data_IF_865409371949
#
_entry.id   IF_865409371949
#
_cell.length_a   1.000
_cell.length_b   1.000
_cell.length_c   1.000
_cell.angle_alpha   90.00
_cell.angle_beta   90.00
_cell.angle_gamma   90.00
#
_symmetry.space_group_name_H-M   'P 1'
#
loop_
_entity.id
_entity.type
_entity.pdbx_description
1 polymer ?
#
# COMPACT_ATOMS: atom_id res chain seq x y z
N UNK A 1 -29.35 -30.21 25.05
CA UNK A 1 -28.63 -30.52 25.37
C UNK A 1 -26.81 -29.74 24.99
N UNK A 2 -27.23 -28.86 26.23
CA UNK A 2 -25.77 -27.73 25.49
C UNK A 2 -24.55 -27.65 25.59
N UNK A 3 -23.79 -28.09 24.87
CA UNK A 3 -22.76 -27.95 24.50
C UNK A 3 -21.89 -26.97 25.65
N UNK A 4 -21.50 -27.47 26.74
CA UNK A 4 -20.48 -26.07 27.39
C UNK A 4 -19.21 -25.76 26.81
N UNK A 5 -18.56 -24.44 25.95
CA UNK A 5 -17.78 -24.04 25.47
C UNK A 5 -16.48 -24.23 26.56
N UNK A 6 -15.74 -24.73 26.85
CA UNK A 6 -15.08 -25.07 27.62
C UNK A 6 -13.83 -23.28 27.38
N UNK A 7 -14.05 -22.70 28.53
CA UNK A 7 -13.55 -21.54 28.16
C UNK A 7 -12.36 -22.04 28.89
N UNK A 8 -11.11 -22.38 28.32
CA UNK A 8 -10.13 -22.57 28.45
C UNK A 8 -8.98 -21.28 28.87
N UNK A 9 -8.87 -21.02 29.94
CA UNK A 9 -7.56 -19.95 30.43
C UNK A 9 -6.58 -20.13 29.21
N UNK A 10 -6.96 -19.30 28.20
CA UNK A 10 -6.17 -19.04 26.95
C UNK A 10 -4.57 -18.41 27.98
N UNK A 11 -3.47 -19.30 27.21
CA UNK A 11 -2.10 -18.98 28.09
C UNK A 11 -1.56 -17.72 27.16
N UNK A 12 -1.38 -16.52 28.32
CA UNK A 12 -1.33 -15.26 27.63
C UNK A 12 -0.04 -15.49 26.69
N UNK A 13 0.78 -16.08 26.21
CA UNK A 13 2.35 -15.96 25.29
C UNK A 13 1.81 -17.69 24.62
N UNK A 14 1.58 -17.71 23.22
CA UNK A 14 1.56 -18.41 22.35
C UNK A 14 2.86 -19.55 22.20
N UNK A 15 3.03 -20.08 22.23
CA UNK A 15 4.45 -20.97 21.88
C UNK A 15 4.87 -21.05 20.39
N UNK A 16 6.14 -21.01 20.08
CA UNK A 16 6.77 -20.86 18.48
C UNK A 16 6.06 -21.67 17.59
N UNK A 17 5.46 -23.48 18.24
CA UNK A 17 4.78 -24.37 17.62
C UNK A 17 3.52 -23.86 17.34
N UNK A 18 2.60 -23.40 18.50
CA UNK A 18 1.51 -23.05 18.07
C UNK A 18 1.03 -21.69 17.57
N UNK A 19 2.48 -20.52 17.37
CA UNK A 19 2.59 -19.88 16.20
C UNK A 19 2.80 -20.73 14.88
N UNK A 20 3.16 -21.08 14.68
CA UNK A 20 3.89 -21.98 13.39
C UNK A 20 2.27 -22.62 12.73
N UNK A 21 1.69 -23.18 13.80
CA UNK A 21 0.25 -23.88 13.12
C UNK A 21 -0.99 -23.13 12.62
N UNK A 22 -0.67 -21.71 13.56
CA UNK A 22 -1.56 -20.94 12.91
C UNK A 22 -1.25 -19.66 11.83
N UNK A 23 -0.19 -20.39 11.29
CA UNK A 23 0.02 -19.11 9.73
C UNK A 23 -0.52 -20.16 8.83
N UNK A 24 -1.56 -18.83 8.21
CA UNK A 24 -2.23 -19.63 7.11
C UNK A 24 -1.04 -19.25 5.40
N UNK A 25 -0.60 -20.92 5.54
CA UNK A 25 0.56 -20.89 3.80
C UNK A 25 -0.61 -20.07 2.54
N UNK A 26 -1.67 -20.66 2.44
CA UNK A 26 -2.40 -20.11 1.48
C UNK A 26 -2.25 -18.70 1.09
N UNK A 27 -2.00 -17.94 2.00
CA UNK A 27 -2.06 -16.22 1.98
C UNK A 27 -0.59 -16.04 1.21
N UNK A 28 0.19 -16.53 2.26
CA UNK A 28 1.68 -16.52 1.33
C UNK A 28 1.80 -16.97 -0.14
N UNK A 29 1.55 -17.85 -0.53
CA UNK A 29 1.39 -18.53 -1.92
C UNK A 29 0.82 -17.91 -3.06
N UNK A 30 0.01 -17.09 -2.60
CA UNK A 30 -0.74 -15.75 -3.24
C UNK A 30 0.17 -14.73 -3.74
N UNK A 31 0.86 -14.60 -2.35
CA UNK A 31 2.15 -13.57 -2.31
C UNK A 31 3.25 -13.96 -2.93
N UNK A 32 3.60 -14.96 -3.22
CA UNK A 32 4.59 -15.63 -4.48
C UNK A 32 4.20 -15.84 -5.78
N UNK A 33 2.62 -16.40 -5.86
CA UNK A 33 2.39 -16.31 -7.26
C UNK A 33 2.82 -14.76 -7.89
N UNK A 34 2.34 -13.70 -7.51
CA UNK A 34 2.71 -12.54 -7.67
C UNK A 34 3.83 -12.17 -7.82
N UNK A 35 4.55 -12.43 -6.86
CA UNK A 35 6.11 -11.69 -7.38
C UNK A 35 6.77 -12.48 -8.73
N UNK A 36 6.05 -14.02 -8.73
CA UNK A 36 6.82 -15.01 -10.10
C UNK A 36 5.93 -14.01 -11.05
N UNK A 37 5.19 -13.44 -11.09
CA UNK A 37 4.60 -12.52 -12.33
C UNK A 37 5.35 -11.21 -12.43
N UNK A 38 5.75 -10.72 -11.12
CA UNK A 38 6.71 -9.44 -11.20
C UNK A 38 8.11 -10.15 -11.58
N UNK A 39 8.85 -11.13 -11.61
CA UNK A 39 9.98 -11.56 -12.04
C UNK A 39 9.89 -12.24 -13.56
N UNK A 40 8.94 -12.71 -14.08
CA UNK A 40 8.87 -12.69 -15.36
C UNK A 40 8.50 -11.71 -16.20
N UNK A 41 7.61 -10.48 -15.53
CA UNK A 41 7.63 -9.26 -16.62
C UNK A 41 8.81 -8.24 -16.66
N UNK A 42 9.82 -8.32 -15.34
CA UNK A 42 10.69 -7.77 -15.00
C UNK A 42 11.94 -8.35 -15.98
N UNK A 43 11.88 -9.88 -16.25
CA UNK A 43 12.85 -10.24 -17.20
C UNK A 43 12.53 -9.72 -18.31
N UNK A 44 11.19 -9.56 -18.95
CA UNK A 44 10.33 -9.51 -20.23
C UNK A 44 10.73 -8.13 -20.81
N UNK A 45 10.57 -6.97 -19.75
CA UNK A 45 10.71 -5.38 -19.25
C UNK A 45 12.01 -5.39 -19.75
N UNK A 46 13.10 -6.26 -19.62
CA UNK A 46 14.71 -6.08 -19.77
C UNK A 46 14.93 -6.89 -20.91
N UNK A 47 14.36 -6.98 -21.91
CA UNK A 47 14.41 -7.47 -23.05
C UNK A 47 15.02 -9.52 -23.08
N UNK A 48 14.49 -9.74 -21.66
CA UNK A 48 15.06 -10.93 -21.74
C UNK A 48 16.55 -11.12 -20.72
N UNK A 49 16.83 -10.01 -20.58
CA UNK A 49 18.21 -9.97 -19.70
C UNK A 49 17.78 -10.09 -17.87
N UNK A 50 18.36 -11.07 -17.19
CA UNK A 50 18.31 -11.35 -16.38
C UNK A 50 18.95 -10.45 -15.41
N UNK A 51 19.83 -9.84 -15.30
CA UNK A 51 20.62 -9.06 -14.22
C UNK A 51 19.95 -7.95 -14.21
N UNK A 52 19.70 -6.92 -14.84
CA UNK A 52 18.69 -5.85 -15.09
C UNK A 52 17.63 -5.48 -13.86
N UNK A 53 16.99 -6.28 -14.23
CA UNK A 53 15.42 -6.01 -13.12
C UNK A 53 15.20 -7.46 -11.62
N UNK A 54 15.51 -8.33 -12.65
CA UNK A 54 14.61 -9.66 -12.56
C UNK A 54 15.28 -10.36 -11.22
N UNK A 55 16.50 -10.25 -11.70
CA UNK A 55 17.81 -11.11 -10.20
C UNK A 55 17.40 -10.01 -8.81
N UNK A 56 17.16 -8.31 -9.09
CA UNK A 56 17.12 -7.65 -8.02
C UNK A 56 16.19 -8.04 -7.28
N UNK A 57 14.77 -8.12 -8.17
CA UNK A 57 13.86 -8.22 -7.72
C UNK A 57 13.44 -9.23 -6.82
N UNK A 58 13.89 -10.66 -7.05
CA UNK A 58 14.63 -11.64 -6.38
C UNK A 58 15.23 -11.64 -5.28
N UNK A 59 16.17 -10.87 -5.42
CA UNK A 59 16.90 -10.82 -4.19
C UNK A 59 15.79 -9.71 -2.74
N UNK A 60 15.04 -8.61 -3.66
CA UNK A 60 14.59 -8.05 -2.52
C UNK A 60 13.39 -8.51 -1.64
N UNK A 61 12.87 -9.81 -2.92
CA UNK A 61 11.82 -10.87 -2.18
C UNK A 61 12.10 -10.84 -1.16
N UNK A 62 13.33 -12.01 -1.48
CA UNK A 62 14.07 -12.65 -0.26
C UNK A 62 13.93 -11.85 0.98
N UNK A 63 14.40 -11.09 1.06
CA UNK A 63 14.82 -10.32 1.84
C UNK A 63 13.57 -9.92 2.18
N UNK A 64 12.35 -9.57 1.92
CA UNK A 64 10.95 -9.07 2.35
C UNK A 64 10.22 -10.49 3.09
N UNK A 65 10.63 -11.39 2.43
CA UNK A 65 10.09 -12.77 2.77
C UNK A 65 11.00 -12.89 4.37
N UNK A 66 12.31 -12.74 4.42
CA UNK A 66 12.67 -12.89 5.42
C UNK A 66 12.34 -12.16 6.79
N UNK A 67 11.83 -10.86 6.30
CA UNK A 67 11.59 -9.33 7.21
C UNK A 67 9.82 -10.26 7.51
N UNK A 68 8.97 -10.38 6.81
CA UNK A 68 7.79 -11.08 6.81
C UNK A 68 7.36 -12.25 7.60
N UNK A 69 8.95 -13.16 7.57
CA UNK A 69 8.46 -14.33 8.50
C UNK A 69 8.77 -14.31 10.21
N UNK A 70 10.10 -13.12 10.06
CA UNK A 70 10.40 -12.56 11.37
C UNK A 70 8.93 -11.82 12.19
N UNK A 71 8.27 -11.03 11.20
CA UNK A 71 7.56 -10.55 12.03
C UNK A 71 6.07 -11.19 12.48
N UNK A 72 6.10 -12.37 11.44
CA UNK A 72 4.81 -13.04 12.17
C UNK A 72 4.62 -14.02 13.33
N UNK A 73 6.52 -13.75 14.28
CA UNK A 73 6.34 -14.62 15.47
C UNK A 73 6.08 -13.44 16.07
N UNK A 74 6.64 -12.08 15.61
CA UNK A 74 6.47 -11.35 16.94
C UNK A 74 5.22 -10.87 17.63
N UNK A 75 5.07 -11.09 18.69
CA UNK A 75 3.96 -10.85 20.08
C UNK A 75 2.76 -9.54 19.68
N UNK A 76 1.22 -9.49 19.67
CA UNK A 76 0.75 -8.64 18.74
C UNK A 76 1.03 -7.59 20.49
N UNK A 77 1.35 -7.79 21.96
CA UNK A 77 1.64 -6.76 23.01
C UNK A 77 2.62 -5.74 22.39
N UNK A 78 3.72 -6.53 21.19
CA UNK A 78 5.16 -5.59 21.00
C UNK A 78 4.87 -4.71 20.08
N UNK A 79 3.88 -5.07 19.48
CA UNK A 79 3.84 -4.15 17.99
C UNK A 79 2.46 -3.05 18.95
N UNK A 80 1.18 -3.26 19.92
CA UNK A 80 0.93 -2.36 20.81
C UNK A 80 1.94 -1.50 21.56
N UNK A 81 2.30 -2.33 22.44
CA UNK A 81 3.36 -1.19 23.10
C UNK A 81 4.03 -0.16 22.59
N UNK A 82 4.73 -0.52 21.34
CA UNK A 82 5.83 0.44 20.28
C UNK A 82 5.16 1.21 19.01
N UNK A 83 4.15 1.56 19.14
CA UNK A 83 3.31 2.01 18.22
C UNK A 83 3.21 3.22 18.31
N UNK A 84 3.33 3.82 18.70
CA UNK A 84 3.48 5.47 19.00
C UNK A 84 5.06 5.67 18.79
N UNK A 85 6.21 4.42 19.85
CA UNK A 85 7.84 5.16 19.47
C UNK A 85 7.82 4.76 17.83
N UNK A 86 7.19 3.66 17.52
CA UNK A 86 7.65 3.33 15.83
C UNK A 86 7.19 4.91 14.79
N UNK A 87 5.64 5.37 15.13
CA UNK A 87 5.06 6.61 14.48
C UNK A 87 6.03 7.53 14.79
N UNK A 88 6.69 8.09 15.80
CA UNK A 88 7.49 8.54 16.30
C UNK A 88 8.57 9.33 15.70
N UNK A 89 9.40 8.08 15.22
CA UNK A 89 10.52 7.32 14.72
C UNK A 89 10.19 7.61 13.32
N UNK A 90 9.75 7.41 12.74
CA UNK A 90 9.20 7.42 10.89
C UNK A 90 8.78 8.78 10.68
N UNK A 91 8.23 9.52 11.73
CA UNK A 91 8.00 11.24 11.50
C UNK A 91 8.82 12.01 11.72
N UNK A 92 10.23 11.39 12.67
CA UNK A 92 11.68 12.31 12.50
C UNK A 92 12.15 11.75 11.36
N UNK A 93 12.36 10.48 10.90
CA UNK A 93 12.76 9.88 9.50
C UNK A 93 12.16 11.05 8.61
N UNK A 94 11.01 11.24 8.06
CA UNK A 94 10.47 12.43 7.31
C UNK A 94 10.64 13.76 7.39
N UNK A 95 10.84 13.81 8.21
CA UNK A 95 12.28 15.51 8.86
C UNK A 95 13.21 15.79 8.46
N UNK A 96 14.11 13.98 8.60
CA UNK A 96 15.32 14.28 8.29
C UNK A 96 15.22 14.06 6.56
N UNK A 97 14.80 13.62 6.21
CA UNK A 97 14.52 13.57 4.43
C UNK A 97 13.90 14.65 4.20
N UNK A 98 13.61 15.63 4.61
CA UNK A 98 13.61 17.17 3.81
C UNK A 98 14.72 17.91 4.32
N UNK A 99 15.40 18.04 5.17
CA UNK A 99 16.78 18.48 5.12
C UNK A 99 17.97 17.85 4.57
N UNK A 100 17.96 16.11 4.96
CA UNK A 100 19.01 15.63 4.50
C UNK A 100 18.60 14.72 3.34
N UNK A 101 17.56 14.20 2.60
CA UNK A 101 17.36 13.56 1.91
C UNK A 101 18.16 13.68 0.62
N UNK A 102 18.33 12.31 -0.26
CA UNK A 102 18.51 12.20 -1.54
C UNK A 102 17.76 12.46 -2.67
N UNK A 103 18.38 13.31 -3.64
CA UNK A 103 17.30 13.95 -4.42
C UNK A 103 17.12 12.70 -5.83
N UNK A 104 16.31 12.34 -5.80
CA UNK A 104 16.25 11.67 -6.97
C UNK A 104 15.30 12.25 -8.04
N UNK A 105 14.88 11.71 -9.47
CA UNK A 105 13.59 12.20 -10.32
C UNK A 105 13.42 13.81 -10.05
N UNK A 106 13.55 14.58 -9.67
CA UNK A 106 13.04 15.77 -8.93
C UNK A 106 12.57 15.94 -7.61
N UNK A 107 12.64 14.61 -6.65
CA UNK A 107 12.34 14.88 -5.32
C UNK A 107 13.23 14.75 -4.32
N UNK A 108 12.88 14.71 -3.23
CA UNK A 108 13.86 14.66 -2.11
C UNK A 108 13.04 13.58 -1.43
N UNK A 109 12.87 12.55 -1.17
CA UNK A 109 12.11 11.50 -0.60
C UNK A 109 13.08 10.08 -0.24
N UNK A 110 14.09 10.15 -0.18
CA UNK A 110 14.76 8.67 0.23
C UNK A 110 15.91 9.13 0.54
N UNK A 111 16.09 8.30 2.30
CA UNK A 111 17.85 8.27 2.87
C UNK A 111 18.22 7.15 1.93
N UNK A 112 19.45 7.23 1.48
CA UNK A 112 20.78 6.31 1.12
C UNK A 112 21.42 5.88 2.16
N UNK A 113 21.31 4.39 2.02
CA UNK A 113 21.94 3.70 3.10
C UNK A 113 23.11 2.76 2.80
N UNK A 114 23.62 3.28 1.24
CA UNK A 114 24.64 2.26 0.74
C UNK A 114 24.23 1.53 -0.36
N UNK A 115 23.75 0.46 0.69
CA UNK A 115 22.88 -1.00 -0.20
C UNK A 115 21.54 -0.64 -0.86
N UNK A 116 21.18 0.35 -0.19
CA UNK A 116 19.46 0.03 -0.28
C UNK A 116 19.28 1.84 -0.55
N UNK A 117 18.24 2.30 -0.88
CA UNK A 117 17.34 3.55 -0.52
C UNK A 117 16.47 3.34 0.19
N UNK A 118 16.10 4.01 1.08
CA UNK A 118 15.04 3.97 1.92
C UNK A 118 14.02 4.96 2.05
N UNK A 119 12.88 5.12 2.12
CA UNK A 119 11.83 5.96 1.53
C UNK A 119 10.91 5.74 3.16
N UNK A 120 11.12 7.06 3.96
CA UNK A 120 10.39 6.60 5.14
C UNK A 120 8.51 6.65 5.05
N UNK A 121 7.86 7.75 3.96
CA UNK A 121 6.68 7.42 3.90
C UNK A 121 6.28 5.95 3.80
N UNK A 122 7.09 5.01 3.29
CA UNK A 122 6.30 3.94 2.72
C UNK A 122 6.28 3.06 4.47
N UNK A 123 7.24 3.25 5.26
CA UNK A 123 7.14 3.21 7.06
C UNK A 123 6.20 3.66 7.86
N UNK A 124 5.83 4.90 7.16
CA UNK A 124 5.22 5.79 7.80
C UNK A 124 3.60 4.91 7.63
N UNK A 125 3.34 4.56 6.22
CA UNK A 125 1.84 3.93 6.50
C UNK A 125 1.91 3.45 7.20
N UNK A 126 3.03 1.86 7.92
CA UNK A 126 2.78 1.27 8.78
C UNK A 126 2.58 1.68 10.58
N UNK A 127 3.22 2.72 10.63
CA UNK A 127 3.20 2.99 11.64
C UNK A 127 2.06 3.72 11.44
N UNK A 128 1.40 4.91 11.12
CA UNK A 128 -0.08 5.59 11.20
C UNK A 128 -0.86 4.27 11.55
N UNK A 129 -1.09 3.19 10.70
CA UNK A 129 -1.61 2.24 11.06
C UNK A 129 -2.26 1.75 12.43
N UNK A 130 -1.11 1.24 12.95
CA UNK A 130 -0.44 0.77 14.34
C UNK A 130 -0.51 2.05 15.32
N UNK A 131 -0.43 2.68 15.13
CA UNK A 131 -0.66 4.87 16.10
C UNK A 131 -2.08 4.42 15.83
N UNK A 132 -2.95 4.36 14.92
CA UNK A 132 -4.74 5.10 15.02
C UNK A 132 -4.99 3.69 15.71
N UNK A 133 -4.05 2.55 15.02
CA UNK A 133 -5.37 1.02 15.88
C UNK A 133 -5.03 1.10 17.28
N UNK A 134 -3.86 1.73 17.74
CA UNK A 134 -3.40 1.83 19.37
C UNK A 134 -4.42 2.84 20.08
N UNK A 135 -4.50 4.29 19.40
CA UNK A 135 -5.51 5.06 19.94
C UNK A 135 -7.04 4.43 19.87
N UNK A 136 -7.43 3.98 18.73
CA UNK A 136 -8.52 3.66 19.18
C UNK A 136 -9.28 2.36 20.04
N UNK A 137 -7.71 1.50 20.31
CA UNK A 137 -7.94 0.00 21.19
C UNK A 137 -8.45 0.86 22.67
N UNK A 138 -7.84 1.52 23.03
CA UNK A 138 -7.88 2.25 24.62
C UNK A 138 -9.25 3.84 24.53
N UNK A 139 -9.44 3.93 23.23
CA UNK A 139 -10.80 4.94 23.33
C UNK A 139 -11.99 4.61 23.22
N UNK A 140 -12.91 4.97 24.35
CA UNK A 140 -14.36 4.53 24.37
C UNK A 140 -15.78 4.76 23.60
N UNK A 141 -16.12 4.55 22.98
CA UNK A 141 -17.03 4.47 21.79
C UNK A 141 -17.81 5.75 21.85
N UNK A 142 -18.19 6.36 23.27
CA UNK A 142 -18.36 7.88 23.23
C UNK A 142 -17.55 9.15 22.95
N UNK A 143 -16.52 9.04 23.33
CA UNK A 143 -15.39 9.18 22.78
C UNK A 143 -15.09 9.55 21.27
N UNK A 144 -15.61 8.67 20.59
CA UNK A 144 -15.28 8.91 19.55
C UNK A 144 -16.28 9.37 18.33
N UNK A 145 -17.76 9.40 19.30
CA UNK A 145 -18.61 10.40 18.47
C UNK A 145 -18.12 11.67 19.05
N UNK A 146 -17.60 12.35 19.89
CA UNK A 146 -17.12 13.61 19.69
C UNK A 146 -16.03 14.42 19.13
N UNK A 147 -15.84 15.13 18.43
CA UNK A 147 -15.36 16.01 18.30
C UNK A 147 -13.59 16.27 18.72
N UNK A 148 -13.50 15.74 19.98
CA UNK A 148 -12.70 15.98 20.58
C UNK A 148 -11.74 14.58 20.18
N UNK A 149 -12.49 13.50 20.29
CA UNK A 149 -11.96 11.79 20.33
C UNK A 149 -11.64 12.13 18.84
N UNK A 150 -12.08 12.77 17.63
CA UNK A 150 -11.74 12.58 16.71
C UNK A 150 -10.11 13.30 16.05
N UNK A 151 -9.88 14.39 16.82
CA UNK A 151 -8.87 15.24 16.54
C UNK A 151 -7.29 14.36 16.51
N UNK A 152 -7.43 13.88 17.14
CA UNK A 152 -6.04 12.99 17.46
C UNK A 152 -5.86 12.19 16.52
N UNK A 153 -6.23 11.52 16.44
CA UNK A 153 -5.96 10.60 14.82
C UNK A 153 -6.20 11.00 13.61
N UNK A 154 -6.96 12.75 13.49
CA UNK A 154 -6.89 13.48 12.48
C UNK A 154 -5.63 14.35 12.40
N UNK A 155 -5.03 14.66 13.49
CA UNK A 155 -3.63 15.30 13.28
C UNK A 155 -2.69 14.44 13.24
N UNK A 156 -2.47 12.73 13.50
CA UNK A 156 -1.74 11.84 13.61
C UNK A 156 -1.28 11.53 12.19
N UNK A 157 -2.93 11.54 11.21
CA UNK A 157 -2.73 11.66 9.78
C UNK A 157 -2.28 13.00 9.17
N UNK A 158 -2.59 13.82 9.27
CA UNK A 158 -2.47 15.60 8.80
C UNK A 158 -0.92 15.67 8.89
N UNK A 159 -0.50 15.59 9.93
CA UNK A 159 0.88 16.32 10.24
C UNK A 159 1.90 15.30 9.22
N UNK A 160 1.78 13.48 9.32
CA UNK A 160 2.50 12.89 8.34
C UNK A 160 2.86 13.56 6.63
N UNK A 161 0.55 13.57 6.43
CA UNK A 161 0.62 13.73 4.99
C UNK A 161 1.22 15.16 4.49
N UNK A 162 1.22 15.91 5.32
CA UNK A 162 1.50 17.32 4.93
C UNK A 162 3.19 17.19 4.64
N UNK A 163 3.83 16.44 5.51
CA UNK A 163 5.12 16.26 5.12
C UNK A 163 5.41 15.37 4.10
N UNK A 164 4.96 14.83 3.77
CA UNK A 164 4.62 14.32 1.89
C UNK A 164 4.49 15.19 1.17
N UNK A 165 3.64 15.43 1.37
CA UNK A 165 2.98 16.61 -0.08
C UNK A 165 3.81 17.59 -0.26
N UNK A 166 4.82 18.09 0.82
CA UNK A 166 6.04 18.69 0.93
C UNK A 166 6.51 18.20 -0.01
N UNK A 167 7.12 17.00 0.24
CA UNK A 167 8.24 16.47 -0.67
C UNK A 167 7.76 15.62 -2.14
N UNK A 168 6.76 16.50 -3.09
CA UNK A 168 5.94 16.42 -3.73
C UNK A 168 5.65 14.92 -4.09
N UNK A 169 5.10 14.23 -3.29
CA UNK A 169 4.42 13.48 -2.88
C UNK A 169 2.86 13.15 -2.73
N UNK A 170 2.12 13.35 -3.78
CA UNK A 170 0.86 13.66 -3.64
C UNK A 170 0.07 12.00 -3.21
N UNK A 171 0.37 11.00 -3.75
CA UNK A 171 0.16 9.81 -4.23
C UNK A 171 0.15 8.93 -2.31
N UNK A 172 1.17 9.22 -1.95
CA UNK A 172 1.67 8.71 -0.64
C UNK A 172 0.94 9.46 0.39
N UNK A 173 0.67 10.32 0.39
CA UNK A 173 -0.09 11.60 1.09
C UNK A 173 -1.43 11.53 1.14
N UNK A 174 -2.03 11.49 -0.02
CA UNK A 174 -3.33 10.99 -0.06
C UNK A 174 -3.93 9.48 0.28
N UNK A 175 -3.18 8.46 0.63
CA UNK A 175 -3.32 7.20 0.90
C UNK A 175 -3.15 7.05 2.35
N UNK A 176 -2.41 7.70 2.80
CA UNK A 176 -2.67 8.03 4.30
C UNK A 176 -4.06 8.67 4.62
N UNK A 177 -4.18 9.49 4.36
CA UNK A 177 -5.20 10.20 4.56
C UNK A 177 -7.02 9.02 3.91
N UNK A 178 -6.36 8.81 3.24
CA UNK A 178 -7.93 8.02 2.53
C UNK A 178 -7.78 6.13 3.73
N UNK A 179 -6.32 6.16 3.63
CA UNK A 179 -6.32 4.90 5.20
C UNK A 179 -6.84 5.14 6.86
N UNK A 180 -6.83 6.66 6.68
CA UNK A 180 -7.26 6.90 8.47
C UNK A 180 -8.91 6.92 8.44
N UNK A 181 -9.34 8.07 6.82
CA UNK A 181 -10.51 7.56 6.73
C UNK A 181 -11.38 6.68 6.57
N UNK A 182 -10.99 5.41 6.03
CA UNK A 182 -11.16 3.85 6.48
C UNK A 182 -11.45 3.69 7.73
N UNK A 183 -10.60 3.76 8.32
CA UNK A 183 -10.17 2.93 9.87
C UNK A 183 -11.39 4.21 11.08
N UNK A 184 -11.87 5.29 10.30
CA UNK A 184 -12.47 6.36 11.22
C UNK A 184 -13.82 5.71 10.67
N UNK A 185 -14.30 5.43 9.52
CA UNK A 185 -15.51 4.73 9.03
C UNK A 185 -15.25 3.39 9.43
N UNK A 186 -14.91 2.76 10.15
CA UNK A 186 -14.80 1.25 10.41
C UNK A 186 -14.77 1.08 11.98
N UNK A 187 -14.09 2.18 12.72
CA UNK A 187 -14.50 2.59 14.09
C UNK A 187 -15.84 3.38 14.71
N UNK A 188 -16.65 3.33 13.52
CA UNK A 188 -18.08 3.76 13.90
C UNK A 188 -17.80 5.54 13.73
N UNK A 189 -17.75 6.33 13.51
CA UNK A 189 -17.51 7.56 13.07
C UNK A 189 -18.59 7.79 12.06
N UNK A 190 -19.63 8.90 12.25
CA UNK A 190 -20.49 9.44 12.12
C UNK A 190 -20.91 9.99 10.29
N UNK A 191 -21.28 9.17 9.85
CA UNK A 191 -20.97 9.37 8.45
C UNK A 191 -21.53 10.35 7.91
N UNK A 192 -22.45 11.38 8.41
CA UNK A 192 -22.64 13.29 7.98
C UNK A 192 -21.20 13.75 8.57
N UNK A 193 -20.18 13.16 8.81
CA UNK A 193 -18.69 14.10 9.68
C UNK A 193 -17.94 13.78 7.62
N UNK A 194 -18.19 12.62 7.44
CA UNK A 194 -17.51 12.71 6.09
C UNK A 194 -18.14 13.44 5.43
N UNK A 195 -19.13 13.17 5.14
CA UNK A 195 -19.94 14.00 4.11
C UNK A 195 -19.59 15.42 4.46
N UNK A 196 -20.04 16.25 5.64
CA UNK A 196 -19.70 17.25 5.66
C UNK A 196 -17.88 18.05 5.23
N UNK A 197 -16.96 17.18 5.77
CA UNK A 197 -15.85 17.25 5.25
C UNK A 197 -15.39 17.35 3.54
N UNK A 198 -15.99 15.92 2.92
CA UNK A 198 -16.18 15.87 1.28
C UNK A 198 -16.82 17.56 0.57
N UNK A 199 -17.97 18.04 1.40
CA UNK A 199 -18.90 19.08 1.10
C UNK A 199 -17.51 20.27 1.37
N UNK A 200 -16.73 20.15 2.52
CA UNK A 200 -15.47 21.08 2.51
C UNK A 200 -14.70 21.37 1.73
N UNK A 201 -13.90 20.30 1.26
CA UNK A 201 -13.16 19.76 0.73
C UNK A 201 -13.52 19.78 -1.04
N UNK A 202 -14.62 19.77 -1.35
CA UNK A 202 -15.36 20.36 -2.97
C UNK A 202 -15.36 21.45 -2.58
N UNK A 203 -15.72 22.52 -1.47
CA UNK A 203 -15.88 23.80 -1.35
C UNK A 203 -15.23 24.49 -1.59
N UNK A 204 -13.84 24.01 -1.39
CA UNK A 204 -12.22 24.72 -1.17
C UNK A 204 -11.56 24.02 -2.52
N UNK A 205 -11.83 23.74 -3.11
CA UNK A 205 -11.51 23.04 -4.47
C UNK A 205 -10.95 24.29 -5.56
N UNK A 206 -12.30 25.27 -5.69
CA UNK A 206 -11.57 26.42 -6.47
C UNK A 206 -10.32 27.38 -5.53
N UNK A 207 -10.63 27.56 -4.63
CA UNK A 207 -9.14 28.12 -3.39
C UNK A 207 -8.22 27.24 -3.76
N UNK A 208 -8.13 25.94 -3.39
CA UNK A 208 -6.93 25.11 -3.55
C UNK A 208 -6.22 25.36 -4.95
N UNK A 209 -7.14 25.13 -6.32
CA UNK A 209 -6.40 25.71 -7.42
C UNK A 209 -5.53 26.23 -7.87
N UNK A 210 -5.09 27.30 -6.96
CA UNK A 210 -4.50 28.86 -7.17
C UNK A 210 -3.68 28.15 -6.18
N UNK A 211 -3.88 27.34 -5.18
CA UNK A 211 -2.58 26.79 -4.22
C UNK A 211 -1.28 25.76 -4.80
N UNK A 212 -2.39 25.77 -6.19
CA UNK A 212 -1.69 23.86 -6.39
C UNK A 212 0.31 24.68 -7.34
N UNK A 213 1.04 23.73 -7.07
CA UNK A 213 2.37 23.58 -8.09
C UNK A 213 1.84 23.36 -9.51
N UNK A 214 2.78 24.04 -10.74
CA UNK A 214 2.14 24.21 -11.97
C UNK A 214 2.35 22.03 -12.23
N UNK A 215 3.25 21.67 -11.88
CA UNK A 215 3.26 20.20 -11.99
C UNK A 215 1.98 19.69 -11.60
N UNK A 216 1.38 19.95 -10.43
CA UNK A 216 0.08 19.34 -10.12
C UNK A 216 -0.97 20.09 -11.38
N UNK A 217 -1.44 21.10 -11.52
CA UNK A 217 -2.26 21.52 -12.18
C UNK A 217 -2.08 20.92 -13.52
N UNK A 218 -0.68 20.87 -14.27
CA UNK A 218 -0.58 20.29 -15.59
C UNK A 218 -1.25 18.41 -15.02
N UNK A 219 -1.18 17.80 -14.22
CA UNK A 219 -1.14 16.40 -14.23
C UNK A 219 -2.61 16.24 -13.91
N UNK A 220 -3.70 17.17 -13.74
CA UNK A 220 -5.01 17.46 -13.82
C UNK A 220 -4.45 17.61 -15.21
N UNK A 221 -4.84 18.68 -15.92
CA UNK A 221 -4.98 19.23 -17.09
C UNK A 221 -4.50 18.20 -17.79
N UNK A 222 -3.64 17.53 -18.24
CA UNK A 222 -3.10 16.00 -19.15
C UNK A 222 -4.29 14.72 -18.63
N UNK A 223 -4.68 14.76 -17.75
CA UNK A 223 -5.60 13.88 -17.14
C UNK A 223 -6.96 13.83 -18.24
N UNK A 224 -7.60 15.33 -17.98
CA UNK A 224 -8.50 15.42 -18.44
C UNK A 224 -8.63 16.21 -19.97
N UNK A 225 -7.35 16.48 -21.06
CA UNK A 225 -6.91 16.34 -22.06
C UNK A 225 -5.59 16.06 -22.52
N UNK A 226 -5.57 14.41 -22.28
CA UNK A 226 -3.50 13.88 -22.52
C UNK A 226 -3.44 14.78 -24.07
N UNK A 227 -4.03 14.98 -25.32
CA UNK A 227 -3.44 15.81 -26.20
C UNK A 227 -2.43 17.14 -26.07
N UNK A 228 -3.17 17.69 -24.69
CA UNK A 228 -1.97 18.79 -24.29
C UNK A 228 -0.50 18.87 -23.98
N UNK A 229 -0.04 17.44 -23.84
CA UNK A 229 1.24 17.08 -23.33
C UNK A 229 1.54 16.32 -24.29
N UNK A 230 1.75 15.94 -25.49
CA UNK A 230 2.19 14.62 -26.47
C UNK A 230 3.82 14.18 -26.52
N UNK A 231 4.31 14.72 -25.45
CA UNK A 231 5.97 14.41 -25.03
C UNK A 231 5.72 14.20 -23.78
N UNK A 232 5.06 14.46 -23.17
CA UNK A 232 5.03 14.28 -21.18
C UNK A 232 3.54 13.07 -20.84
N UNK A 233 3.56 13.36 -19.89
CA UNK A 233 2.64 12.63 -19.11
C UNK A 233 1.47 12.18 -20.15
N UNK A 234 0.92 12.96 -20.81
CA UNK A 234 -0.20 12.77 -22.02
C UNK A 234 0.26 11.40 -22.67
N UNK A 235 1.28 11.74 -23.34
CA UNK A 235 2.04 10.16 -24.23
C UNK A 235 2.31 9.21 -23.35
N UNK A 236 2.54 9.28 -22.14
CA UNK A 236 2.16 7.92 -21.52
C UNK A 236 0.82 7.11 -20.89
N UNK A 237 0.16 7.73 -21.03
CA UNK A 237 -1.50 7.45 -20.74
C UNK A 237 -1.65 7.09 -22.58
N UNK A 238 -1.57 7.89 -23.28
CA UNK A 238 -2.04 7.47 -24.25
C UNK A 238 -1.42 6.34 -25.12
N UNK A 239 -0.24 6.00 -24.74
CA UNK A 239 0.51 4.35 -25.03
C UNK A 239 0.15 3.39 -24.25
N UNK A 240 0.15 3.75 -22.86
CA UNK A 240 -0.74 2.85 -22.03
C UNK A 240 -2.30 2.29 -22.40
N UNK A 241 -2.63 2.97 -23.31
CA UNK A 241 -4.29 2.83 -23.57
C UNK A 241 -4.21 2.12 -24.48
N UNK A 242 -3.01 2.20 -25.69
CA UNK A 242 -2.79 1.63 -27.11
C UNK A 242 -2.35 0.28 -26.38
N UNK A 243 -1.27 -0.02 -25.28
CA UNK A 243 -0.74 -1.45 -25.18
C UNK A 243 -2.09 -2.05 -24.81
N UNK A 244 -2.70 -1.99 -23.92
CA UNK A 244 -3.91 -2.32 -23.03
C UNK A 244 -4.77 -2.62 -24.12
N UNK A 245 -5.23 -1.94 -25.44
CA UNK A 245 -6.01 -2.52 -26.35
C UNK A 245 -5.47 -3.53 -27.48
N UNK A 246 -3.93 -3.07 -27.70
CA UNK A 246 -3.55 -4.00 -28.50
C UNK A 246 -3.35 -5.41 -28.04
N UNK A 247 -3.48 -5.61 -26.42
CA UNK A 247 -3.37 -6.60 -26.33
C UNK A 247 -4.15 -8.20 -26.45
N UNK A 248 -5.52 -7.39 -26.70
CA UNK A 248 -6.76 -8.29 -26.79
C UNK A 248 -7.05 -9.28 -25.62
N UNK A 249 -7.93 -10.53 -26.04
CA UNK A 249 -7.51 -11.26 -24.78
C UNK A 249 -7.06 -11.97 -24.81
N UNK A 250 -5.92 -12.32 -25.13
CA UNK A 250 -4.91 -13.99 -25.30
C UNK A 250 -3.26 -13.29 -25.11
N UNK A 251 -2.86 -11.52 -25.36
CA UNK A 251 -1.94 -10.78 -25.69
C UNK A 251 -1.39 -11.28 -26.64
N UNK A 252 -0.19 -10.73 -27.11
CA UNK A 252 0.84 -10.78 -28.35
C UNK A 252 1.51 -12.09 -28.19
N UNK A 253 1.89 -12.42 -26.71
CA UNK A 253 2.55 -13.36 -26.42
C UNK A 253 4.25 -12.78 -25.55
N UNK A 254 4.57 -13.62 -24.70
CA UNK A 254 5.74 -13.65 -24.01
C UNK A 254 6.98 -12.93 -24.30
N UNK A 255 7.55 -11.64 -24.41
CA UNK A 255 8.44 -11.17 -25.12
C UNK A 255 7.80 -10.46 -26.15
N UNK A 256 6.85 -10.31 -26.17
CA UNK A 256 6.11 -9.95 -27.78
C UNK A 256 5.35 -8.44 -27.76
N UNK A 257 5.70 -8.22 -26.51
CA UNK A 257 4.64 -6.46 -26.41
C UNK A 257 5.43 -5.21 -27.18
N UNK A 258 4.90 -4.89 -28.29
CA UNK A 258 5.58 -4.10 -29.02
C UNK A 258 5.58 -2.46 -28.47
N UNK A 259 5.06 -1.78 -27.36
CA UNK A 259 4.99 -0.88 -26.60
C UNK A 259 5.78 -0.36 -25.57
N UNK A 260 6.20 -1.91 -25.05
CA UNK A 260 6.90 -1.93 -23.84
C UNK A 260 8.21 -2.40 -24.62
N UNK A 261 8.38 -3.04 -25.73
CA UNK A 261 10.04 -3.56 -26.23
C UNK A 261 10.62 -2.27 -26.81
N UNK A 262 9.79 -1.46 -27.94
CA UNK A 262 10.60 0.19 -28.58
C UNK A 262 10.34 0.84 -27.84
N UNK A 263 10.05 0.89 -26.55
CA UNK A 263 10.04 2.28 -25.19
C UNK A 263 9.44 3.22 -25.08
N UNK A 264 8.07 2.58 -26.02
CA UNK A 264 7.33 3.84 -26.03
C UNK A 264 7.05 4.06 -24.64
N UNK A 265 6.64 2.94 -23.47
CA UNK A 265 6.65 3.23 -22.24
C UNK A 265 8.13 3.16 -21.24
N UNK A 266 8.79 4.50 -20.80
CA UNK A 266 9.76 4.68 -20.60
C UNK A 266 9.58 4.08 -18.59
N UNK A 267 8.62 4.21 -17.96
CA UNK A 267 8.49 3.54 -16.57
C UNK A 267 7.76 2.58 -16.75
N UNK A 268 8.14 1.31 -17.40
CA UNK A 268 7.26 -0.14 -18.08
C UNK A 268 7.76 -0.59 -16.65
N UNK A 269 8.73 -0.98 -15.65
CA UNK A 269 9.34 -1.64 -15.13
C UNK A 269 9.12 -1.34 -13.61
N UNK A 270 8.45 0.01 -13.79
CA UNK A 270 7.63 0.36 -12.42
C UNK A 270 6.24 0.71 -12.62
N UNK A 271 5.94 1.71 -12.93
CA UNK A 271 4.52 2.10 -12.70
C UNK A 271 3.18 1.93 -13.62
N UNK A 272 3.98 1.25 -15.15
CA UNK A 272 3.21 0.90 -15.81
C UNK A 272 3.29 -0.67 -16.33
N UNK A 273 3.83 -1.07 -15.33
CA UNK A 273 4.42 -2.80 -15.63
C UNK A 273 2.96 -3.29 -15.82
N UNK A 274 1.78 -3.08 -14.70
CA UNK A 274 0.20 -3.76 -15.51
C UNK A 274 0.18 -3.77 -17.18
N UNK A 275 0.46 -2.00 -17.50
CA UNK A 275 0.38 -2.25 -19.18
C UNK A 275 1.18 -3.53 -19.92
N UNK A 276 2.30 -3.11 -19.81
CA UNK A 276 3.51 -4.22 -20.31
C UNK A 276 2.54 -5.68 -20.10
N UNK A 277 2.11 -6.22 -18.93
CA UNK A 277 1.35 -7.60 -18.31
C UNK A 277 0.38 -7.73 -19.60
N UNK A 278 -0.82 -6.27 -19.63
CA UNK A 278 -1.97 -6.65 -20.44
C UNK A 278 -1.47 -6.75 -22.08
N UNK A 279 -0.66 -6.22 -22.66
CA UNK A 279 0.04 -6.59 -23.63
C UNK A 279 0.25 -7.24 -24.06
N UNK A 280 1.14 -8.25 -23.37
CA UNK A 280 1.69 -9.73 -23.16
C UNK A 280 0.77 -10.79 -23.38
N UNK A 281 -0.17 -10.70 -22.31
CA UNK A 281 -0.93 -12.11 -21.19
C UNK A 281 -2.57 -11.53 -21.92
N UNK A 282 -2.64 -10.68 -22.04
CA UNK A 282 -3.96 -9.96 -22.94
C UNK A 282 -4.98 -9.50 -21.45
N UNK A 283 -6.30 -9.33 -21.52
CA UNK A 283 -7.19 -9.80 -20.31
C UNK A 283 -6.95 -10.60 -19.66
N UNK A 284 -6.67 -12.22 -20.00
CA UNK A 284 -6.60 -13.28 -19.03
C UNK A 284 -5.31 -13.05 -18.14
N UNK A 285 -4.35 -12.78 -18.80
CA UNK A 285 -2.64 -12.09 -17.71
C UNK A 285 -3.63 -11.04 -16.62
N UNK A 286 -4.10 -10.25 -17.47
CA UNK A 286 -4.85 -8.81 -16.47
C UNK A 286 -5.57 -9.22 -15.30
N UNK A 287 -6.69 -9.97 -16.00
CA UNK A 287 -7.81 -10.54 -14.64
C UNK A 287 -6.83 -11.57 -13.77
N UNK A 288 -6.05 -12.33 -14.44
CA UNK A 288 -5.50 -13.26 -13.23
C UNK A 288 -4.41 -12.55 -12.28
N UNK A 289 -4.32 -11.59 -12.71
CA UNK A 289 -2.97 -11.10 -11.46
C UNK A 289 -4.43 -9.95 -10.32
N UNK A 290 -5.57 -9.66 -11.26
CA UNK A 290 -6.33 -8.74 -10.72
C UNK A 290 -7.29 -9.64 -9.50
N UNK A 291 -7.12 -10.82 -10.19
CA UNK A 291 -8.17 -12.04 -9.15
C UNK A 291 -6.96 -12.74 -7.79
N UNK A 292 -5.68 -12.69 -8.19
CA UNK A 292 -4.55 -12.89 -6.84
C UNK A 292 -4.89 -11.72 -6.27
N UNK A 293 -5.00 -10.91 -6.56
CA UNK A 293 -4.95 -9.58 -5.35
C UNK A 293 -5.96 -9.35 -4.60
N UNK A 294 -6.82 -9.63 -5.49
CA UNK A 294 -8.55 -9.90 -4.63
C UNK A 294 -8.45 -10.93 -3.67
N UNK A 295 -8.13 -12.10 -3.91
CA UNK A 295 -8.26 -13.06 -2.92
C UNK A 295 -7.07 -12.90 -1.76
N UNK A 296 -5.91 -12.41 -2.21
CA UNK A 296 -4.83 -11.66 -0.49
C UNK A 296 -6.14 -10.54 0.20
N UNK A 297 -6.59 -9.68 -0.64
CA UNK A 297 -7.56 -9.11 0.09
C UNK A 297 -8.78 -9.26 1.15
N UNK A 298 -9.24 -10.58 -0.10
CA UNK A 298 -10.78 -11.36 0.89
C UNK A 298 -9.62 -12.18 2.18
N UNK A 299 -8.53 -12.73 1.99
CA UNK A 299 -7.97 -13.41 3.01
C UNK A 299 -7.66 -12.48 4.29
N UNK A 300 -7.09 -11.32 3.88
CA UNK A 300 -6.54 -10.26 4.90
C UNK A 300 -8.02 -9.59 5.49
N UNK A 301 -9.11 -9.58 4.71
CA UNK A 301 -9.93 -9.43 5.71
C UNK A 301 -11.11 -10.42 6.27
N UNK A 302 -11.11 -11.75 5.99
CA UNK A 302 -11.20 -13.08 6.63
C UNK A 302 -9.98 -13.28 8.41
N UNK A 303 -9.36 -12.57 8.26
CA UNK A 303 -8.39 -12.58 9.28
C UNK A 303 -8.50 -11.83 10.18
N UNK A 304 -9.04 -9.98 9.92
CA UNK A 304 -9.69 -9.41 10.54
C UNK A 304 -11.24 -9.75 11.51
N UNK A 305 -11.96 -10.39 10.37
CA UNK A 305 -12.86 -11.00 10.76
C UNK A 305 -12.88 -12.24 12.12
N UNK A 306 -11.74 -13.24 12.12
CA UNK A 306 -11.53 -14.22 12.67
C UNK A 306 -10.76 -13.55 13.97
N UNK A 307 -10.14 -12.32 14.28
CA UNK A 307 -9.01 -11.49 15.43
C UNK A 307 -10.24 -11.39 16.07
N UNK A 308 -9.94 -11.13 17.33
CA UNK A 308 -11.07 -10.79 18.78
C UNK A 308 -10.40 -9.47 18.82
N UNK A 309 -8.83 -9.47 19.15
CA UNK A 309 -8.41 -7.83 19.69
C UNK A 309 -8.80 -6.87 18.64
N UNK A 310 -9.41 -6.16 19.30
CA UNK A 310 -9.67 -4.60 18.50
C UNK A 310 -8.26 -4.22 18.05
N UNK A 311 -7.62 -4.06 18.55
CA UNK A 311 -6.24 -3.30 18.15
C UNK A 311 -5.22 -3.93 16.81
N UNK A 312 -6.14 -5.65 16.99
CA UNK A 312 -5.20 -6.50 15.64
C UNK A 312 -6.33 -6.61 14.71
N UNK A 313 -7.45 -6.39 14.93
CA UNK A 313 -8.52 -5.94 14.13
C UNK A 313 -8.22 -5.13 13.04
N UNK A 314 -8.56 -3.42 13.55
CA UNK A 314 -7.82 -2.19 13.17
C UNK A 314 -6.55 -2.33 12.31
N UNK A 315 -5.73 -2.91 12.76
CA UNK A 315 -4.08 -3.31 12.19
C UNK A 315 -4.34 -4.17 10.74
N UNK A 316 -5.06 -4.86 11.09
CA UNK A 316 -5.26 -6.00 9.21
C UNK A 316 -5.94 -4.64 8.41
N UNK A 317 -7.46 -4.36 8.81
CA UNK A 317 -8.16 -3.36 8.05
C UNK A 317 -7.56 -2.44 7.65
N UNK A 318 -6.29 -1.48 8.30
CA UNK A 318 -5.71 -0.22 8.06
C UNK A 318 -4.58 -0.79 6.91
N UNK A 319 -3.94 -2.13 7.04
CA UNK A 319 -3.18 -2.54 6.56
C UNK A 319 -3.43 -2.96 4.96
N UNK A 320 -4.48 -3.68 5.15
CA UNK A 320 -5.36 -4.17 4.11
C UNK A 320 -5.56 -3.09 3.47
N UNK A 321 -6.33 -2.04 3.64
CA UNK A 321 -7.05 -0.66 2.88
C UNK A 321 -5.22 -0.23 2.16
N UNK A 322 -4.04 0.23 3.00
CA UNK A 322 -3.35 0.23 2.32
C UNK A 322 -3.01 -0.47 0.96
N UNK A 323 -2.63 -1.71 1.20
CA UNK A 323 -2.22 -2.59 0.17
C UNK A 323 -3.78 -2.39 -1.53
N UNK A 324 -4.51 -2.33 -0.43
CA UNK A 324 -5.84 -1.94 -1.89
C UNK A 324 -5.75 -0.71 -2.33
N UNK A 325 -5.36 0.09 -1.95
CA UNK A 325 -4.87 1.67 -2.44
C UNK A 325 -4.13 1.72 -3.43
N UNK A 326 -2.52 0.94 -3.43
CA UNK A 326 -2.06 0.57 -4.61
C UNK A 326 -2.25 0.05 -5.56
N UNK A 327 -3.07 -1.44 -5.42
CA UNK A 327 -3.37 -1.82 -6.52
C UNK A 327 -4.42 -1.07 -7.14
N UNK A 328 -5.36 -0.23 -6.43
CA UNK A 328 -6.28 0.39 -7.01
C UNK A 328 -6.09 1.52 -7.79
N UNK A 329 -5.16 2.63 -7.25
CA UNK A 329 -4.03 3.51 -7.93
C UNK A 329 -3.76 3.23 -8.75
N UNK A 330 -2.69 2.25 -9.19
CA UNK A 330 -2.01 2.11 -9.81
C UNK A 330 -2.62 1.51 -11.20
N UNK A 331 -3.63 0.45 -11.27
CA UNK A 331 -4.58 0.04 -12.14
C UNK A 331 -5.57 1.35 -12.61
N UNK A 332 -6.23 1.66 -11.67
CA UNK A 332 -6.74 2.65 -12.15
C UNK A 332 -6.03 4.36 -13.17
N UNK A 333 -4.55 4.06 -12.66
CA UNK A 333 -4.03 5.22 -13.48
C UNK A 333 -3.45 4.68 -14.82
N UNK A 334 -2.90 3.46 -14.70
CA UNK A 334 -2.85 2.42 -16.20
C UNK A 334 -3.76 2.84 -16.88
N UNK A 335 -5.51 2.61 -16.67
CA UNK A 335 -6.43 2.26 -17.33
C UNK A 335 -6.84 3.95 -17.87
N UNK A 336 -6.23 5.28 -17.01
CA UNK A 336 -6.28 5.88 -17.40
C UNK A 336 -7.65 6.85 -16.73
N UNK A 337 -7.75 6.36 -15.61
CA UNK A 337 -8.94 6.82 -14.78
C UNK A 337 -8.62 7.71 -14.03
N UNK A 338 -7.92 7.46 -13.72
CA UNK A 338 -7.32 8.85 -12.33
C UNK A 338 -5.81 9.37 -13.12
N UNK A 339 -5.39 10.21 -12.32
CA UNK A 339 -4.40 11.11 -12.94
C UNK A 339 -2.56 10.04 -12.84
N UNK A 340 -2.15 10.45 -13.58
CA UNK A 340 -0.79 9.49 -13.02
C UNK A 340 -0.39 10.03 -12.05
N UNK A 341 -0.01 9.67 -11.13
CA UNK A 341 0.66 9.56 -9.54
C UNK A 341 1.86 9.36 -9.25
N UNK A 342 2.72 7.58 -9.91
CA UNK A 342 3.53 7.32 -9.80
C UNK A 342 3.53 6.53 -8.43
N UNK A 343 2.17 5.62 -8.49
CA UNK A 343 2.45 4.52 -7.47
C UNK A 343 2.39 3.56 -8.20
N UNK A 344 3.77 2.40 -7.77
CA UNK A 344 4.04 1.40 -8.37
C UNK A 344 2.72 0.13 -8.00
N UNK A 345 2.47 -0.85 -8.81
CA UNK A 345 2.18 -1.71 -8.33
C UNK A 345 2.78 -2.95 -7.23
N UNK A 346 2.22 -3.32 -6.08
CA UNK A 346 3.07 -3.62 -5.15
C UNK A 346 3.24 -5.04 -5.38
N UNK A 347 4.36 -5.43 -5.09
CA UNK A 347 5.10 -6.76 -5.27
C UNK A 347 5.40 -7.54 -7.17
N UNK A 348 4.79 -7.05 -7.82
CA UNK A 348 5.29 -6.99 -9.37
C UNK A 348 5.85 -6.21 -10.01
N UNK A 349 5.85 -4.63 -9.44
CA UNK A 349 6.48 -3.41 -9.84
C UNK A 349 7.77 -3.49 -9.24
N UNK A 350 8.80 -3.16 -10.44
CA UNK A 350 10.44 -2.44 -10.29
C UNK A 350 10.32 -1.73 -8.42
N UNK A 351 10.17 -2.23 -7.05
CA UNK A 351 10.57 -1.25 -6.35
C UNK A 351 11.15 -1.59 -4.66
N UNK A 352 12.00 -1.47 -4.79
CA UNK A 352 12.85 -1.66 -3.29
C UNK A 352 12.12 -1.40 -1.92
N UNK A 353 12.22 -0.08 -1.90
CA UNK A 353 11.07 -0.10 -0.40
C UNK A 353 9.75 -0.16 0.10
N UNK A 354 8.82 0.12 -1.27
CA UNK A 354 7.49 -0.18 -1.73
C UNK A 354 7.18 -2.14 -1.43
N UNK A 355 8.15 -2.82 -1.91
CA UNK A 355 8.58 -4.13 -1.26
C UNK A 355 8.25 -5.02 -0.49
N UNK A 356 9.55 -4.01 -0.15
CA UNK A 356 9.79 -4.43 1.61
C UNK A 356 8.72 -4.57 2.30
N UNK A 357 8.45 -3.27 2.29
CA UNK A 357 6.93 -2.53 3.59
C UNK A 357 5.81 -3.08 3.46
N UNK A 358 5.57 -3.61 1.80
CA UNK A 358 4.34 -4.18 1.61
C UNK A 358 4.53 -5.41 1.93
N UNK A 359 5.81 -6.49 2.10
CA UNK A 359 5.89 -7.89 2.91
C UNK A 359 5.92 -7.35 4.25
N UNK A 360 6.04 -6.13 5.26
CA UNK A 360 6.38 -5.75 6.55
C UNK A 360 4.41 -5.85 6.77
N UNK A 361 4.03 -5.08 6.12
CA UNK A 361 2.81 -5.28 6.18
C UNK A 361 1.95 -6.63 5.94
N UNK A 362 2.16 -7.48 5.21
CA UNK A 362 1.57 -8.28 5.52
C UNK A 362 2.42 -9.97 6.47
N UNK A 363 3.70 -9.45 6.84
CA UNK A 363 4.33 -9.88 8.49
C UNK A 363 3.46 -9.70 9.40
N UNK A 364 3.23 -8.37 9.56
CA UNK A 364 2.35 -7.18 10.73
C UNK A 364 0.82 -7.70 10.64
N UNK A 365 0.43 -8.27 9.10
CA UNK A 365 -1.31 -8.95 9.21
C UNK A 365 -1.73 -10.40 10.00
N UNK A 366 -0.51 -11.13 9.50
CA UNK A 366 -0.49 -12.45 9.51
C UNK A 366 0.22 -12.41 11.15
N UNK A 367 0.89 -11.53 11.54
CA UNK A 367 1.08 -11.56 13.31
C UNK A 367 0.27 -11.43 14.34
N UNK A 368 -1.07 -10.31 13.57
CA UNK A 368 -2.25 -10.10 14.27
C UNK A 368 -3.48 -10.89 14.01
N UNK A 369 -3.16 -11.81 12.99
CA UNK A 369 -3.99 -13.29 12.68
C UNK A 369 -3.61 -14.42 13.16
N UNK A 370 -2.23 -14.77 13.57
CA UNK A 370 -1.70 -15.88 14.19
C UNK A 370 -2.06 -15.66 16.00
N UNK A 371 -1.97 -14.44 16.67
CA UNK A 371 -2.13 -13.71 17.64
C UNK A 371 -3.93 -13.57 18.03
N UNK A 372 -4.67 -13.81 17.52
CA UNK A 372 -6.36 -13.85 16.91
C UNK A 372 -6.82 -14.03 18.52
N UNK A 373 -7.12 -15.26 19.27
CA UNK A 373 -6.94 -15.03 20.33
C UNK A 373 -6.56 -14.35 21.66
N UNK A 374 -6.12 -13.96 21.46
CA UNK A 374 -5.17 -13.08 21.98
C UNK A 374 -5.67 -11.67 22.80
N UNK A 375 -6.39 -11.81 24.62
CA UNK A 375 -7.22 -10.56 24.88
C UNK A 375 -6.13 -9.77 24.99
N UNK A 376 -6.69 -8.51 24.47
CA UNK A 376 -5.79 -7.61 25.14
C UNK A 376 -6.19 -6.55 25.90
N UNK A 377 -5.65 -6.58 27.16
CA UNK A 377 -6.14 -5.56 28.44
C UNK A 377 -6.53 -4.20 27.76
N UNK A 378 -7.40 -3.34 27.72
CA UNK A 378 -7.82 -2.28 28.14
C UNK A 378 -6.91 -1.31 28.89
N UNK A 379 -5.63 -0.72 28.73
CA UNK A 379 -4.78 -0.40 29.94
C UNK A 379 -5.35 1.23 29.68
#
# INVERSE_FOLDING_TARGET
MYKFYKIGFHNPNLTFKEKWNNINFTYFFFVFMLTAVGVLMLYSAANGNWDVWALKHVVRFAMGAALMGVLVFVDIKVFLHYAYYFYAATLLLLIVVQVAGYTGMGATRWINLGFMKLQPSELMKIALVLALAKYFHSTTLQNIETIRGIIPPILMALVPAGLIMVQPDLGTGMMLLMTTGVILFVVGVQIWKFVAVGAGVTALMPIAWHFLHDYQRQRVLTFLNPERDPLGAGYHIMQSKIALGSGGVFGKGFLSGTQSHLNFLPEKHTDFIFTMLSEEFGIIGALAVVIINFLILLYSYSFALKTTSYFGKLTIIGLTTNYFLYVFINIAMVLGLIPVVGVPLPIISYGGTVMLSVMASFGVIMAMYVNKDTNLGKD
#
